data_IF_527627261006
#
_entry.id   IF_527627261006
#
_cell.length_a   1.000
_cell.length_b   1.000
_cell.length_c   1.000
_cell.angle_alpha   90.00
_cell.angle_beta   90.00
_cell.angle_gamma   90.00
#
_symmetry.space_group_name_H-M   'P 1'
#
loop_
_entity.id
_entity.type
_entity.pdbx_description
1 polymer ?
#
# COMPACT_ATOMS: atom_id res chain seq x y z
N UNK A 1 18.41 -11.79 26.49
CA UNK A 1 18.85 -11.20 26.02
C UNK A 1 18.23 -11.56 24.00
N UNK A 2 17.05 -10.22 23.65
CA UNK A 2 16.88 -10.76 22.52
C UNK A 2 17.81 -10.57 21.35
N UNK A 3 18.07 -11.48 20.49
CA UNK A 3 18.98 -11.01 19.25
C UNK A 3 18.24 -11.34 18.23
N UNK A 4 18.43 -9.77 17.49
CA UNK A 4 17.61 -9.57 16.14
C UNK A 4 18.13 -10.42 15.55
N UNK A 5 17.88 -11.21 14.42
CA UNK A 5 18.35 -11.93 12.98
C UNK A 5 18.00 -11.37 12.16
N UNK A 6 18.77 -10.40 11.08
CA UNK A 6 18.58 -10.26 9.78
C UNK A 6 18.71 -11.55 8.71
N UNK A 7 18.09 -11.87 7.79
CA UNK A 7 18.71 -12.29 6.18
C UNK A 7 18.18 -11.82 5.02
N UNK A 8 19.42 -11.86 4.20
CA UNK A 8 19.19 -11.88 3.19
C UNK A 8 18.60 -12.79 2.43
N UNK A 9 17.77 -12.74 1.47
CA UNK A 9 17.23 -13.88 0.48
C UNK A 9 17.28 -13.03 -0.65
N UNK A 10 17.77 -13.98 -1.70
CA UNK A 10 17.37 -14.05 -3.00
C UNK A 10 16.50 -14.43 -3.65
N UNK A 11 15.26 -14.16 -4.48
CA UNK A 11 13.96 -14.98 -5.14
C UNK A 11 14.05 -15.42 -6.17
N UNK A 12 13.88 -16.81 -6.70
CA UNK A 12 13.75 -16.60 -8.36
C UNK A 12 12.34 -17.13 -8.51
N UNK A 13 11.37 -16.17 -8.56
CA UNK A 13 10.47 -16.71 -9.26
C UNK A 13 9.80 -16.91 -10.49
N UNK A 14 9.22 -17.89 -10.83
CA UNK A 14 8.51 -18.19 -11.71
C UNK A 14 7.44 -17.08 -12.23
N UNK A 15 6.80 -16.96 -13.44
CA UNK A 15 5.91 -16.15 -14.37
C UNK A 15 4.76 -16.49 -13.30
N UNK A 16 3.96 -17.04 -12.94
CA UNK A 16 2.57 -17.11 -11.95
C UNK A 16 3.26 -16.32 -10.55
N UNK A 17 4.24 -16.65 -9.97
CA UNK A 17 4.72 -15.83 -8.60
C UNK A 17 5.30 -14.59 -8.98
N UNK A 18 5.97 -14.18 -10.00
CA UNK A 18 6.35 -13.32 -10.36
C UNK A 18 4.78 -11.54 -10.66
N UNK A 19 4.01 -12.53 -11.44
CA UNK A 19 2.90 -11.75 -11.44
C UNK A 19 2.31 -11.71 -10.28
N UNK A 20 1.79 -12.28 -9.38
CA UNK A 20 1.24 -12.73 -7.77
C UNK A 20 1.88 -11.18 -6.98
N UNK A 21 3.63 -11.02 -7.10
CA UNK A 21 4.54 -10.37 -6.37
C UNK A 21 4.01 -8.91 -6.92
N UNK A 22 4.26 -9.00 -8.21
CA UNK A 22 4.19 -7.63 -8.51
C UNK A 22 2.61 -7.00 -8.56
N UNK A 23 1.83 -7.86 -8.82
CA UNK A 23 0.04 -7.33 -8.24
C UNK A 23 0.17 -6.80 -6.78
N UNK A 24 0.40 -7.42 -5.90
CA UNK A 24 1.06 -7.77 -4.67
C UNK A 24 1.18 -6.08 -4.22
N UNK A 25 2.81 -6.40 -4.45
CA UNK A 25 3.55 -4.77 -4.06
C UNK A 25 3.14 -3.32 -5.09
N UNK A 26 2.21 -3.54 -6.04
CA UNK A 26 1.76 -2.76 -6.94
C UNK A 26 0.44 -1.89 -5.98
N UNK A 27 -0.83 -3.02 -5.43
CA UNK A 27 -1.33 -2.70 -4.60
C UNK A 27 -1.16 -2.07 -3.57
N UNK A 28 -0.01 -2.28 -3.16
CA UNK A 28 0.78 -1.78 -1.36
C UNK A 28 1.47 -0.37 -1.52
N UNK A 29 1.93 -0.22 -2.86
CA UNK A 29 2.47 1.16 -3.27
C UNK A 29 1.65 2.20 -3.74
N UNK A 30 0.46 1.99 -3.76
CA UNK A 30 -0.62 2.66 -4.54
C UNK A 30 -1.43 3.05 -3.46
N UNK A 31 -2.07 2.12 -2.71
CA UNK A 31 -2.77 2.09 -1.18
C UNK A 31 -2.00 3.12 -0.14
N UNK A 32 -0.59 3.19 -0.18
CA UNK A 32 0.43 3.65 0.63
C UNK A 32 0.34 5.19 0.14
N UNK A 33 0.83 5.56 -0.90
CA UNK A 33 1.40 6.72 -1.80
C UNK A 33 -0.48 7.49 -2.17
N UNK A 34 -1.52 6.54 -2.05
CA UNK A 34 -3.02 7.33 -1.94
C UNK A 34 -3.11 8.12 -0.82
N UNK A 35 -2.86 7.39 0.09
CA UNK A 35 -3.48 7.57 1.97
C UNK A 35 -2.24 9.08 2.29
N UNK A 36 -0.72 8.32 1.70
CA UNK A 36 0.55 9.84 1.92
C UNK A 36 -0.46 10.73 1.59
N UNK A 37 -0.18 10.95 0.28
CA UNK A 37 -0.85 12.28 -0.28
C UNK A 37 -2.05 12.90 0.51
N UNK A 38 -3.38 11.98 0.60
CA UNK A 38 -4.21 12.72 1.79
C UNK A 38 -4.09 13.30 2.37
N UNK A 39 -3.00 12.74 3.66
CA UNK A 39 -2.60 12.88 5.08
C UNK A 39 -1.85 14.40 4.63
N UNK A 40 -0.82 14.43 3.71
CA UNK A 40 -0.17 15.64 3.20
C UNK A 40 -1.17 17.00 3.22
N UNK A 41 -2.44 16.79 2.57
CA UNK A 41 -3.45 17.53 1.71
C UNK A 41 -4.24 17.98 3.63
N UNK A 42 -4.53 16.91 4.04
CA UNK A 42 -5.52 17.74 5.35
C UNK A 42 -4.46 17.76 6.29
N UNK A 43 -3.28 17.72 6.30
CA UNK A 43 -2.41 18.29 7.40
C UNK A 43 -1.96 19.98 6.97
N UNK A 44 -1.95 19.80 5.63
CA UNK A 44 -1.84 21.64 5.11
C UNK A 44 -2.67 22.42 5.14
N UNK A 45 -4.46 21.78 5.20
CA UNK A 45 -5.62 22.57 5.65
C UNK A 45 -5.75 22.58 6.21
N UNK A 46 -5.92 21.77 7.65
CA UNK A 46 -6.68 21.67 8.57
C UNK A 46 -5.49 21.33 10.04
N UNK A 47 -4.00 21.60 9.64
CA UNK A 47 -2.57 20.54 10.84
C UNK A 47 -3.25 19.34 11.02
N UNK A 48 -3.87 18.99 10.82
CA UNK A 48 -4.15 17.31 11.36
C UNK A 48 -3.73 16.34 10.61
N UNK A 49 -3.72 15.43 10.44
CA UNK A 49 -3.11 14.19 10.01
C UNK A 49 -4.89 13.21 10.38
N UNK A 50 -4.72 12.13 8.83
CA UNK A 50 -5.96 11.27 8.92
C UNK A 50 -5.51 10.20 10.42
N UNK A 51 -6.62 9.59 10.65
CA UNK A 51 -6.99 8.83 11.68
C UNK A 51 -6.48 7.51 10.64
N UNK A 52 -6.43 6.48 11.77
CA UNK A 52 -7.08 4.63 11.33
C UNK A 52 -8.06 4.90 10.40
N UNK A 53 -9.43 5.58 11.77
CA UNK A 53 -10.85 4.79 11.32
C UNK A 53 -11.53 5.44 9.85
N UNK A 54 -10.61 6.79 9.61
CA UNK A 54 -11.06 7.50 8.57
C UNK A 54 -10.49 6.71 7.62
N UNK A 55 -9.10 6.38 7.70
CA UNK A 55 -8.14 6.08 6.48
C UNK A 55 -8.77 4.99 6.01
N UNK A 56 -9.47 3.80 7.13
CA UNK A 56 -10.37 2.35 6.92
C UNK A 56 -11.57 2.38 5.81
N UNK A 57 -12.07 3.13 6.52
CA UNK A 57 -13.72 3.94 5.68
C UNK A 57 -13.25 4.45 4.32
N UNK A 58 -12.21 5.07 4.16
CA UNK A 58 -11.49 5.55 2.73
C UNK A 58 -11.13 4.51 2.13
N UNK A 59 -10.70 4.29 2.51
CA UNK A 59 -9.93 2.67 1.85
C UNK A 59 -11.29 1.39 1.37
N UNK A 60 -11.88 1.48 2.28
CA UNK A 60 -13.19 0.28 1.77
C UNK A 60 -14.37 0.96 0.72
N UNK A 61 -14.33 2.27 0.53
CA UNK A 61 -15.06 3.13 -0.70
C UNK A 61 -14.11 3.17 -1.92
N UNK A 62 -12.78 3.11 -1.65
CA UNK A 62 -11.76 2.99 -2.80
C UNK A 62 -11.79 1.98 -3.20
N UNK A 63 -11.66 0.49 -2.62
CA UNK A 63 -11.38 -0.80 -3.13
C UNK A 63 -12.57 -0.76 -3.85
N UNK A 64 -13.93 -0.37 -3.61
CA UNK A 64 -15.23 -0.34 -4.52
C UNK A 64 -15.17 0.45 -5.97
N UNK A 65 -14.55 1.51 -5.24
CA UNK A 65 -14.75 2.23 -6.96
C UNK A 65 -13.07 1.87 -7.53
N UNK A 66 -12.26 1.20 -7.29
CA UNK A 66 -11.47 0.62 -8.25
C UNK A 66 -10.80 -0.78 -7.79
N UNK A 67 -11.16 -1.93 -8.67
CA UNK A 67 -10.74 -3.08 -7.96
C UNK A 67 -9.37 -2.64 -8.00
N UNK A 68 -8.20 -3.20 -6.89
CA UNK A 68 -6.96 -2.75 -6.93
C UNK A 68 -5.92 -4.35 -7.49
N UNK A 69 -6.88 -4.83 -8.16
CA UNK A 69 -6.31 -5.89 -8.68
C UNK A 69 -5.44 -6.10 -10.23
N UNK A 70 -6.54 -4.36 -10.75
CA UNK A 70 -5.62 -3.79 -11.97
C UNK A 70 -5.43 -3.01 -11.87
N UNK A 71 -4.27 -2.53 -10.80
CA UNK A 71 -3.57 -1.69 -10.75
C UNK A 71 -2.43 -1.83 -11.81
N UNK A 72 -2.22 -2.40 -12.91
CA UNK A 72 -1.00 -2.86 -13.96
C UNK A 72 -0.27 -2.24 -14.87
N UNK A 73 0.02 -1.06 -14.64
CA UNK A 73 0.42 0.12 -15.19
C UNK A 73 0.73 1.36 -13.95
N UNK A 74 2.10 1.78 -13.51
CA UNK A 74 2.55 2.49 -13.15
C UNK A 74 4.17 1.85 -12.74
#
# INVERSE_FOLDING_TARGET
>A
MIRNKAFVVRLYPNAAQTELINRTLGCARFVYNHFLARRLETYRQDGKGLTYAATDKALTLLKRNRPLAKVRHI
#
